data_IF_852574057643
#
_entry.id   IF_852574057643
#
_cell.length_a   1.000
_cell.length_b   1.000
_cell.length_c   1.000
_cell.angle_alpha   90.00
_cell.angle_beta   90.00
_cell.angle_gamma   90.00
#
_symmetry.space_group_name_H-M   'P 1'
#
loop_
_entity.id
_entity.type
_entity.pdbx_description
1 polymer ?
#
# COMPACT_ATOMS: atom_id res chain seq x y z
N UNK A 1 16.34 1.90 41.06
CA UNK A 1 16.49 2.36 39.39
C UNK A 1 15.83 2.02 39.01
N UNK A 2 14.65 2.86 38.26
CA UNK A 2 13.42 1.99 37.40
C UNK A 2 14.17 3.16 35.76
N UNK A 3 14.56 2.53 34.91
CA UNK A 3 14.74 2.30 33.68
C UNK A 3 13.62 2.01 32.81
N UNK A 4 12.31 2.77 32.81
CA UNK A 4 11.61 2.40 31.91
C UNK A 4 11.86 2.19 30.61
N UNK A 5 11.87 0.82 29.77
CA UNK A 5 12.09 1.19 28.59
C UNK A 5 11.28 1.57 27.49
N UNK A 6 12.12 2.90 27.48
CA UNK A 6 11.11 3.54 26.11
C UNK A 6 10.22 2.38 24.77
N UNK A 7 9.58 1.35 25.55
CA UNK A 7 9.05 0.90 24.54
C UNK A 7 8.19 1.81 23.24
N UNK A 8 8.04 3.11 23.62
CA UNK A 8 7.72 3.96 22.41
C UNK A 8 8.33 4.10 21.41
N UNK A 9 9.62 4.04 21.27
CA UNK A 9 10.37 3.73 19.87
C UNK A 9 10.87 1.76 19.61
N UNK A 10 10.54 1.15 20.29
CA UNK A 10 10.70 -0.37 19.85
C UNK A 10 9.32 -0.84 19.07
N UNK A 11 8.68 -0.95 18.33
CA UNK A 11 8.01 -1.59 17.49
C UNK A 11 8.77 -1.65 16.55
N UNK A 12 9.18 -2.84 16.10
CA UNK A 12 9.61 -3.68 14.58
C UNK A 12 8.67 -3.41 13.92
N UNK A 13 8.65 -2.60 13.11
CA UNK A 13 7.21 -2.13 12.41
C UNK A 13 7.25 -3.26 11.16
N UNK A 14 6.25 -4.19 12.01
CA UNK A 14 5.99 -5.15 11.16
C UNK A 14 6.15 -4.92 9.13
N UNK A 15 6.42 -5.40 8.22
CA UNK A 15 5.73 -4.84 6.64
C UNK A 15 4.62 -5.20 6.69
N UNK A 16 3.95 -6.09 7.34
CA UNK A 16 2.61 -6.26 7.65
C UNK A 16 1.42 -5.03 7.85
N UNK A 17 1.91 -4.27 9.17
CA UNK A 17 1.69 -3.21 9.62
C UNK A 17 1.62 -2.06 8.81
N UNK A 18 2.70 -1.47 7.83
CA UNK A 18 3.11 -0.77 7.13
C UNK A 18 1.78 -0.69 5.65
N UNK A 19 1.69 -2.47 5.39
CA UNK A 19 0.72 -2.57 4.80
C UNK A 19 -0.80 -1.93 5.09
N UNK A 20 -0.75 -3.03 6.19
CA UNK A 20 -1.95 -2.29 6.23
C UNK A 20 -2.65 -1.24 6.57
N UNK A 21 -1.80 -0.27 7.03
CA UNK A 21 -1.89 1.05 7.15
C UNK A 21 -1.79 2.10 5.57
N UNK A 22 -0.92 1.74 4.92
CA UNK A 22 -0.66 1.85 3.78
C UNK A 22 -2.16 1.76 2.79
N UNK A 23 -2.52 0.33 3.15
CA UNK A 23 -4.11 -0.17 2.32
C UNK A 23 -5.16 0.86 3.20
N UNK A 24 -5.61 1.26 4.04
CA UNK A 24 -6.90 1.91 4.58
C UNK A 24 -6.44 3.52 4.33
N UNK A 25 -4.92 3.80 4.34
CA UNK A 25 -4.96 5.30 3.47
C UNK A 25 -5.61 5.32 2.20
N UNK A 26 -5.00 4.33 1.60
CA UNK A 26 -5.26 4.17 -0.01
C UNK A 26 -6.61 3.82 0.36
N UNK A 27 -7.56 3.55 0.77
CA UNK A 27 -8.60 3.05 0.72
C UNK A 27 -9.78 3.82 0.91
N UNK A 28 -9.55 5.12 1.71
CA UNK A 28 -10.29 6.49 2.51
C UNK A 28 -9.83 7.26 1.37
N UNK A 29 -8.86 7.40 0.49
CA UNK A 29 -8.10 9.02 0.11
C UNK A 29 -9.46 8.41 -1.31
N UNK A 30 -8.89 7.19 -1.88
CA UNK A 30 -9.54 6.85 -3.26
C UNK A 30 -11.28 6.79 -3.32
N UNK A 31 -11.37 6.42 -2.56
CA UNK A 31 -13.01 5.97 -1.84
C UNK A 31 -13.58 7.77 -1.69
N UNK A 32 -13.43 8.55 -1.02
CA UNK A 32 -13.52 9.76 -0.98
C UNK A 32 -13.37 10.21 -2.82
N UNK A 33 -12.27 10.00 -3.38
CA UNK A 33 -12.24 10.47 -4.28
C UNK A 33 -12.90 10.15 -5.73
N UNK A 34 -12.87 8.81 -5.91
CA UNK A 34 -13.94 7.95 -6.78
C UNK A 34 -15.19 7.74 -6.41
N UNK A 35 -15.89 8.23 -4.88
CA UNK A 35 -17.57 8.86 -4.55
C UNK A 35 -17.65 10.26 -5.21
N UNK A 36 -16.81 10.78 -5.31
CA UNK A 36 -17.22 12.24 -6.22
C UNK A 36 -17.41 11.77 -7.62
N UNK A 37 -16.46 11.27 -8.38
CA UNK A 37 -16.81 10.97 -9.52
C UNK A 37 -18.36 10.24 -10.32
N UNK A 38 -18.41 9.32 -9.03
CA UNK A 38 -19.92 8.77 -8.91
C UNK A 38 -21.40 9.77 -9.13
N UNK A 39 -20.89 10.36 -8.30
CA UNK A 39 -21.65 11.86 -7.88
C UNK A 39 -21.89 12.71 -9.12
N UNK A 40 -20.33 12.87 -10.18
CA UNK A 40 -20.59 13.59 -10.47
C UNK A 40 -21.09 12.89 -12.65
N UNK A 41 -20.98 11.44 -12.55
CA UNK A 41 -21.77 10.46 -13.24
C UNK A 41 -20.37 10.08 -14.25
N UNK A 42 -19.12 10.46 -13.88
CA UNK A 42 -18.30 10.13 -14.63
C UNK A 42 -17.90 8.54 -14.29
N UNK A 43 -17.96 7.82 -13.47
CA UNK A 43 -17.89 6.68 -13.46
C UNK A 43 -19.04 5.84 -12.90
N UNK A 44 -19.02 3.97 -13.05
CA UNK A 44 -20.30 3.92 -12.37
C UNK A 44 -20.07 3.48 -10.63
N UNK A 45 -21.02 3.24 -10.08
CA UNK A 45 -20.52 2.77 -8.70
C UNK A 45 -20.02 1.52 -8.60
N UNK A 46 -19.84 0.52 -9.18
CA UNK A 46 -19.18 -0.92 -9.42
C UNK A 46 -17.56 -0.43 -9.89
N UNK A 47 -17.63 0.38 -10.76
CA UNK A 47 -16.26 0.71 -11.54
C UNK A 47 -15.65 1.82 -10.14
N UNK A 48 -16.02 2.09 -9.36
CA UNK A 48 -15.79 3.16 -8.13
C UNK A 48 -15.25 1.98 -7.01
N UNK A 49 -15.76 1.27 -6.73
CA UNK A 49 -15.53 -0.38 -5.57
C UNK A 49 -14.27 -0.63 -6.18
N UNK A 50 -13.96 -1.29 -7.67
CA UNK A 50 -13.06 -1.75 -8.66
C UNK A 50 -11.70 -0.91 -8.21
N UNK A 51 -11.50 0.69 -8.25
CA UNK A 51 -11.03 1.22 -8.60
C UNK A 51 -10.44 1.42 -6.90
N UNK A 52 -11.45 1.40 -6.19
CA UNK A 52 -10.97 2.02 -4.38
C UNK A 52 -10.03 1.01 -4.35
N UNK A 53 -10.49 -0.55 -3.95
CA UNK A 53 -9.79 -2.04 -4.12
C UNK A 53 -8.70 -2.22 -4.57
N UNK A 54 -8.47 -1.54 -5.51
CA UNK A 54 -6.70 -1.35 -6.38
C UNK A 54 -6.13 -0.57 -5.85
N UNK A 55 -6.82 0.53 -5.43
CA UNK A 55 -6.30 1.41 -5.01
C UNK A 55 -5.42 1.20 -4.01
N UNK A 56 -6.19 0.84 -2.90
CA UNK A 56 -6.06 0.31 -1.34
C UNK A 56 -5.03 -0.60 -1.34
N UNK A 57 -4.93 -1.71 -2.60
CA UNK A 57 -4.02 -2.47 -2.47
C UNK A 57 -3.17 -2.46 -2.72
N UNK A 58 -2.77 -1.68 -3.97
CA UNK A 58 -1.54 -0.87 -4.65
C UNK A 58 -0.75 0.06 -3.21
N UNK A 59 -1.14 0.39 -2.46
CA UNK A 59 -1.06 1.60 -1.24
C UNK A 59 -0.20 0.69 -0.39
N UNK A 60 -1.05 -0.27 0.15
CA UNK A 60 -0.78 -1.11 0.92
C UNK A 60 0.14 -1.90 0.36
N UNK A 61 1.09 -2.33 -0.97
CA UNK A 61 2.02 -2.98 -0.85
C UNK A 61 3.38 -2.11 -1.14
N UNK A 62 2.88 -0.62 -1.91
CA UNK A 62 4.35 0.47 -1.73
C UNK A 62 4.49 0.97 0.02
N UNK A 63 3.67 1.17 0.65
CA UNK A 63 3.89 1.36 1.86
C UNK A 63 4.88 0.05 2.69
N UNK A 64 4.32 -1.13 2.47
CA UNK A 64 4.91 -2.49 3.31
C UNK A 64 6.40 -2.63 2.62
N UNK A 65 6.31 -3.01 1.29
CA UNK A 65 7.57 -2.87 0.71
C UNK A 65 8.42 -1.61 0.65
N UNK A 66 7.74 -0.50 0.52
CA UNK A 66 8.35 0.83 0.37
C UNK A 66 9.41 0.95 1.92
N UNK A 67 8.61 0.88 2.88
CA UNK A 67 9.17 1.34 4.32
C UNK A 67 10.22 0.23 4.56
N UNK A 68 10.06 -1.07 4.30
CA UNK A 68 11.03 -2.36 4.14
C UNK A 68 11.80 -1.69 4.08
N UNK A 69 12.07 -1.28 2.36
CA UNK A 69 13.14 -1.21 1.77
C UNK A 69 14.36 0.35 2.06
N UNK A 70 13.20 1.31 2.94
CA UNK A 70 13.54 2.30 3.63
C UNK A 70 14.27 1.84 4.79
N UNK A 71 14.18 0.86 5.40
CA UNK A 71 14.70 0.25 6.48
C UNK A 71 15.88 0.25 6.27
N UNK A 72 15.69 -1.14 5.40
CA UNK A 72 16.85 -2.11 4.87
C UNK A 72 18.05 -0.47 4.08
N UNK A 73 17.76 0.27 3.62
CA UNK A 73 18.96 1.70 3.04
C UNK A 73 19.45 2.33 4.49
N UNK A 74 18.87 2.54 5.65
CA UNK A 74 19.32 3.45 6.86
C UNK A 74 20.02 2.29 7.28
N UNK A 75 20.13 0.79 7.56
CA UNK A 75 20.99 -0.52 7.98
C UNK A 75 22.43 -0.66 6.33
N UNK A 76 21.99 0.27 5.81
CA UNK A 76 23.40 -0.21 4.85
C UNK A 76 22.75 -1.38 4.06
N UNK A 77 21.91 -2.07 4.19
CA UNK A 77 21.61 -3.11 3.09
C UNK A 77 21.27 -3.19 1.94
N UNK A 78 21.73 -2.73 1.34
CA UNK A 78 21.35 -1.79 -0.31
C UNK A 78 20.87 -2.72 -0.88
N UNK A 79 20.97 -4.45 -1.00
CA UNK A 79 20.83 -5.39 -1.98
C UNK A 79 19.38 -5.95 -1.14
N UNK A 80 19.35 -5.89 -0.33
CA UNK A 80 17.82 -6.32 0.22
C UNK A 80 17.02 -4.95 0.17
N UNK A 81 17.46 -3.39 0.41
CA UNK A 81 16.75 -2.78 -0.55
C UNK A 81 15.87 -3.02 -1.96
N UNK A 82 17.16 -2.95 -2.44
CA UNK A 82 16.69 -3.44 -4.18
C UNK A 82 15.53 -4.60 -4.10
N UNK A 83 15.59 -5.87 -3.55
CA UNK A 83 15.15 -6.42 -3.56
C UNK A 83 13.53 -6.43 -3.59
N UNK A 84 13.04 -5.76 -1.93
CA UNK A 84 11.85 -5.38 -1.59
C UNK A 84 11.70 -4.25 -2.52
N UNK A 85 12.25 -3.38 -3.34
CA UNK A 85 11.57 -2.59 -4.07
C UNK A 85 11.36 -2.98 -5.51
N UNK A 86 11.73 -4.33 -5.91
CA UNK A 86 11.66 -4.69 -6.80
C UNK A 86 10.18 -5.86 -6.92
N UNK A 87 10.25 -6.45 -5.36
CA UNK A 87 9.12 -7.40 -5.41
C UNK A 87 8.14 -6.29 -5.09
N UNK A 88 8.02 -5.01 -4.98
CA UNK A 88 6.79 -4.53 -4.54
C UNK A 88 6.42 -3.81 -5.75
N UNK A 89 7.39 -3.38 -7.08
CA UNK A 89 6.63 -3.02 -7.96
C UNK A 89 6.48 -4.22 -9.14
N UNK A 90 6.50 -5.56 -8.64
CA UNK A 90 5.90 -6.23 -9.66
C UNK A 90 4.84 -7.39 -8.65
N UNK A 91 4.82 -7.00 -7.87
CA UNK A 91 3.74 -7.19 -6.80
C UNK A 91 2.22 -5.97 -7.82
N UNK A 92 2.91 -5.04 -7.19
CA UNK A 92 1.82 -3.64 -8.21
C UNK A 92 1.63 -4.46 -9.87
N UNK A 93 2.09 -4.61 -10.18
CA UNK A 93 2.27 -4.61 -11.80
C UNK A 93 1.35 -6.37 -12.26
N UNK A 94 1.38 -6.90 -11.38
CA UNK A 94 0.87 -8.46 -10.63
C UNK A 94 -1.09 -7.60 -10.67
N UNK A 95 -0.95 -6.84 -9.66
CA UNK A 95 -2.12 -6.07 -9.15
C UNK A 95 -2.79 -5.97 -10.40
N UNK A 96 -2.11 -4.69 -10.96
CA UNK A 96 -2.77 -3.79 -11.96
C UNK A 96 -3.66 -5.31 -12.97
N UNK A 97 -2.85 -6.67 -13.40
CA UNK A 97 -3.24 -7.15 -14.27
C UNK A 97 -4.14 -8.28 -14.02
N UNK A 98 -4.22 -7.86 -12.82
CA UNK A 98 -5.25 -9.51 -12.19
C UNK A 98 -6.80 -8.58 -11.80
N UNK A 99 -6.65 -7.09 -11.95
CA UNK A 99 -7.30 -6.22 -11.50
C UNK A 99 -8.46 -5.57 -12.76
N UNK A 100 -7.08 -5.25 -13.82
CA UNK A 100 -8.16 -4.93 -15.30
C UNK A 100 -8.56 -6.10 -16.19
N UNK A 101 -8.01 -7.34 -16.13
CA UNK A 101 -8.67 -8.76 -16.51
C UNK A 101 -10.25 -8.46 -16.30
N UNK A 102 -11.23 -7.93 -15.47
CA UNK A 102 -11.85 -7.39 -15.28
C UNK A 102 -13.12 -6.13 -15.33
N UNK A 103 -12.52 -5.61 -16.12
CA UNK A 103 -12.99 -4.11 -17.25
C UNK A 103 -13.60 -4.56 -18.48
N UNK A 104 -12.46 -5.67 -19.35
CA UNK A 104 -13.31 -6.05 -20.45
C UNK A 104 -14.35 -6.92 -20.97
N UNK A 105 -15.22 -7.13 -19.62
CA UNK A 105 -16.21 -7.98 -19.67
C UNK A 105 -17.41 -7.79 -19.22
#
# INVERSE_FOLDING_TARGET
>A
MRLSQNRLFSSSRLPGDNFLSGALIGFISSGAFYYKEVKDAKIGPKTAVKKTLKFSLESGIIAGFGISASNNIVRGEYSKATLNLALGITLVGITNKFINTKEDQ
#
